data_IF_514990911777
#
_entry.id   IF_514990911777
#
_cell.length_a   1.000
_cell.length_b   1.000
_cell.length_c   1.000
_cell.angle_alpha   90.00
_cell.angle_beta   90.00
_cell.angle_gamma   90.00
#
_symmetry.space_group_name_H-M   'P 1'
#
loop_
_entity.id
_entity.type
_entity.pdbx_description
1 polymer ?
#
# COMPACT_ATOMS: atom_id res chain seq x y z
N UNK A 1 7.25 17.76 1.95
CA UNK A 1 8.37 17.81 1.35
C UNK A 1 9.34 19.70 2.08
N UNK A 2 9.89 18.90 1.70
CA UNK A 2 11.36 20.48 1.91
C UNK A 2 12.45 20.49 0.93
N UNK A 3 12.43 21.52 0.40
CA UNK A 3 13.67 21.82 -0.61
C UNK A 3 14.73 21.42 0.19
N UNK A 4 15.82 21.03 -0.40
CA UNK A 4 17.56 21.25 -0.29
C UNK A 4 17.62 22.04 1.32
N UNK A 5 17.13 23.61 0.80
CA UNK A 5 17.58 24.37 2.13
C UNK A 5 16.52 24.51 3.15
N UNK A 6 15.41 23.14 3.29
CA UNK A 6 14.76 22.75 4.43
C UNK A 6 13.35 23.87 4.42
N UNK A 7 12.98 24.36 3.23
CA UNK A 7 11.32 25.00 2.91
C UNK A 7 10.65 24.04 2.92
N UNK A 8 9.68 24.51 3.28
CA UNK A 8 7.85 23.27 2.97
C UNK A 8 7.73 23.50 1.62
N UNK A 9 7.63 22.69 0.70
CA UNK A 9 7.06 22.94 -0.53
C UNK A 9 5.69 22.27 -0.77
N UNK A 10 5.63 21.36 0.03
CA UNK A 10 4.03 20.59 0.11
C UNK A 10 4.05 20.27 1.71
N UNK A 11 3.02 20.21 2.02
CA UNK A 11 1.35 20.20 3.14
C UNK A 11 1.28 18.86 3.43
N UNK A 12 1.44 17.82 2.50
CA UNK A 12 0.84 16.30 2.56
C UNK A 12 1.13 15.95 4.38
N UNK A 13 0.04 15.57 4.82
CA UNK A 13 0.35 15.28 6.06
C UNK A 13 1.03 13.80 6.50
N UNK A 14 0.61 12.80 5.12
CA UNK A 14 1.00 11.48 5.64
C UNK A 14 2.58 10.82 4.90
N UNK A 15 2.99 11.77 4.14
CA UNK A 15 4.57 11.62 3.95
C UNK A 15 4.92 11.69 5.00
N UNK A 16 4.89 12.25 6.61
CA UNK A 16 5.43 11.79 7.51
C UNK A 16 5.29 10.35 7.11
N UNK A 17 4.86 9.08 7.37
CA UNK A 17 4.64 7.94 7.30
C UNK A 17 5.94 7.48 7.20
N UNK A 18 6.16 7.47 5.66
CA UNK A 18 7.68 7.23 4.93
C UNK A 18 8.86 7.38 5.99
N UNK A 19 9.13 8.46 6.66
CA UNK A 19 10.58 8.17 7.89
C UNK A 19 9.97 6.84 8.82
N UNK A 20 8.88 7.12 9.14
CA UNK A 20 9.24 6.02 10.57
C UNK A 20 9.67 4.93 10.67
N UNK A 21 9.07 3.77 9.46
CA UNK A 21 9.84 2.66 9.08
C UNK A 21 11.63 2.98 9.53
N UNK A 22 12.01 3.86 8.60
CA UNK A 22 13.28 3.77 7.99
C UNK A 22 13.90 4.63 9.35
N UNK A 23 13.58 5.44 10.13
CA UNK A 23 13.67 5.70 11.67
C UNK A 23 14.05 4.76 12.55
N UNK A 24 13.37 3.73 12.63
CA UNK A 24 13.34 3.06 13.66
C UNK A 24 14.30 1.61 13.36
N UNK A 25 14.77 1.71 11.63
CA UNK A 25 15.71 0.84 11.94
C UNK A 25 17.08 0.99 11.55
N UNK A 26 16.75 2.94 11.41
CA UNK A 26 18.10 3.56 11.81
C UNK A 26 18.65 3.70 13.30
N UNK A 27 17.48 3.72 14.27
CA UNK A 27 17.67 3.27 15.37
C UNK A 27 18.25 1.86 15.60
N UNK A 28 17.76 1.04 15.12
CA UNK A 28 18.04 -0.42 15.49
C UNK A 28 19.91 -0.62 15.08
N UNK A 29 19.97 0.19 13.88
CA UNK A 29 21.34 -0.01 13.78
C UNK A 29 22.54 0.76 13.78
N UNK A 30 22.35 1.89 14.31
CA UNK A 30 22.86 2.53 14.95
C UNK A 30 23.06 2.78 17.07
N UNK A 31 22.15 2.10 17.37
CA UNK A 31 21.89 2.58 18.87
C UNK A 31 21.81 3.85 19.26
N UNK A 32 21.35 4.84 18.06
CA UNK A 32 21.17 6.20 18.53
C UNK A 32 19.64 6.96 18.98
N UNK A 33 19.66 6.84 19.79
CA UNK A 33 18.14 7.54 20.50
C UNK A 33 17.48 8.43 19.62
N UNK A 34 18.06 9.25 19.40
CA UNK A 34 17.30 10.35 18.52
C UNK A 34 16.80 10.03 16.95
N UNK A 35 17.16 8.87 16.69
CA UNK A 35 15.41 7.83 15.53
C UNK A 35 15.09 7.43 15.74
N UNK A 36 14.96 7.12 17.20
CA UNK A 36 13.74 6.25 17.87
C UNK A 36 12.57 7.75 18.10
N UNK A 37 13.31 8.64 18.99
CA UNK A 37 12.45 9.47 19.27
C UNK A 37 11.73 10.59 18.28
N UNK A 38 12.83 10.43 17.19
CA UNK A 38 11.89 11.41 15.91
C UNK A 38 11.19 10.50 15.35
N UNK A 39 11.33 9.08 15.30
CA UNK A 39 9.97 8.39 14.51
C UNK A 39 8.48 8.37 15.54
N UNK A 40 8.88 7.94 16.68
CA UNK A 40 7.65 8.62 17.64
C UNK A 40 6.95 9.59 17.69
N UNK A 41 7.81 10.72 17.68
CA UNK A 41 7.22 12.03 17.24
C UNK A 41 6.61 12.80 15.96
N UNK A 42 7.15 11.52 14.99
CA UNK A 42 6.08 11.46 13.40
C UNK A 42 5.07 10.82 13.40
N UNK A 43 5.18 9.44 14.39
CA UNK A 43 4.19 8.75 14.63
C UNK A 43 2.92 9.61 15.68
N UNK A 44 3.17 10.29 16.56
CA UNK A 44 2.22 10.94 17.19
C UNK A 44 1.46 11.91 16.54
N UNK A 45 2.36 12.76 15.19
CA UNK A 45 1.68 13.35 14.57
C UNK A 45 0.85 13.21 13.01
N UNK A 46 1.29 11.22 12.63
CA UNK A 46 0.57 10.49 11.83
C UNK A 46 -1.16 9.79 12.71
N UNK A 47 -0.70 9.74 14.35
CA UNK A 47 -1.93 9.56 14.91
C UNK A 47 -2.43 10.16 14.96
N UNK A 48 -2.63 12.20 15.21
CA UNK A 48 -3.63 13.07 15.00
C UNK A 48 -3.58 13.20 14.19
N UNK A 49 -2.85 13.61 12.70
CA UNK A 49 -3.34 14.03 11.75
C UNK A 49 -3.74 13.09 10.31
N UNK A 50 -3.85 11.63 10.74
CA UNK A 50 -4.21 10.75 9.96
C UNK A 50 -5.35 10.01 10.30
N UNK A 51 -4.55 9.22 11.11
CA UNK A 51 -5.46 8.12 12.08
C UNK A 51 -6.93 8.70 12.50
N UNK A 52 -6.21 9.79 13.45
CA UNK A 52 -8.18 10.75 14.24
C UNK A 52 -8.63 10.85 13.29
N UNK A 53 -8.16 11.71 12.51
CA UNK A 53 -8.91 12.56 11.23
C UNK A 53 -9.19 11.45 10.35
N UNK A 54 -9.06 10.35 10.44
CA UNK A 54 -9.34 9.66 8.95
C UNK A 54 -9.10 10.27 7.67
N UNK A 55 -7.26 10.81 7.39
CA UNK A 55 -7.47 11.52 6.56
C UNK A 55 -5.90 10.74 5.66
N UNK A 56 -6.70 9.73 5.30
CA UNK A 56 -5.44 8.75 4.42
C UNK A 56 -5.70 9.78 2.92
N UNK A 57 -4.80 11.05 3.35
CA UNK A 57 -4.67 11.72 1.75
C UNK A 57 -3.02 11.79 1.24
N UNK A 58 -2.21 11.54 -0.16
CA UNK A 58 -1.73 11.90 -0.39
C UNK A 58 -0.69 11.24 0.31
N UNK A 59 -0.49 10.08 -0.65
CA UNK A 59 0.39 8.72 -0.96
C UNK A 59 1.20 9.06 -1.73
N UNK A 60 0.76 9.54 -2.97
CA UNK A 60 0.93 9.58 -4.30
C UNK A 60 2.02 10.78 -4.03
N UNK A 61 3.50 10.97 -4.59
CA UNK A 61 4.31 12.04 -4.60
C UNK A 61 4.00 13.10 -5.76
N UNK A 62 3.04 12.76 -6.59
CA UNK A 62 2.49 13.50 -7.60
C UNK A 62 1.26 13.96 -7.44
N UNK A 63 0.51 13.68 -6.54
CA UNK A 63 -0.93 14.38 -5.79
C UNK A 63 -0.73 14.43 -4.35
N UNK A 64 -0.57 15.25 -3.54
CA UNK A 64 -0.57 15.32 -1.92
C UNK A 64 -1.69 15.82 -1.31
N UNK A 65 -3.16 16.13 -2.35
CA UNK A 65 -4.70 15.96 -1.85
C UNK A 65 -5.45 15.10 -2.17
N UNK A 66 -4.98 13.58 -2.89
CA UNK A 66 -5.75 13.03 -3.75
C UNK A 66 -6.02 11.81 -2.47
N UNK A 67 -7.16 11.27 -1.92
CA UNK A 67 -7.08 10.24 -1.20
C UNK A 67 -6.62 8.83 -1.89
N UNK A 68 -6.02 8.58 -1.67
CA UNK A 68 -5.78 7.09 -2.40
C UNK A 68 -5.25 6.10 -1.68
N UNK A 69 -5.17 4.37 -2.17
CA UNK A 69 -4.57 3.27 -1.53
C UNK A 69 -3.24 3.79 -1.28
N UNK A 70 -2.29 4.27 -1.75
CA UNK A 70 -1.06 4.11 -1.00
C UNK A 70 -0.81 4.87 0.27
N UNK A 71 -2.13 5.98 0.68
CA UNK A 71 -1.66 6.33 1.85
C UNK A 71 -2.41 5.54 2.70
N UNK A 72 -3.25 4.68 2.96
CA UNK A 72 -3.61 3.36 3.78
C UNK A 72 -2.59 2.37 3.80
N UNK A 73 -1.79 2.14 2.56
CA UNK A 73 -0.48 1.35 2.90
C UNK A 73 0.95 1.42 3.71
N UNK A 74 0.97 3.19 3.46
CA UNK A 74 1.92 3.64 4.34
C UNK A 74 1.70 3.71 5.54
N UNK A 75 0.53 4.04 5.88
CA UNK A 75 0.08 4.40 7.02
C UNK A 75 0.15 2.63 7.98
N UNK A 76 0.03 1.92 7.73
CA UNK A 76 -0.64 0.78 7.86
C UNK A 76 0.95 0.39 8.64
N UNK A 77 2.03 0.17 7.30
CA UNK A 77 3.17 0.00 7.91
C UNK A 77 4.12 0.61 8.79
N UNK A 78 3.63 1.87 8.46
CA UNK A 78 4.29 3.02 10.29
C UNK A 78 4.02 2.79 11.13
N UNK A 79 2.13 2.58 11.53
CA UNK A 79 1.55 2.23 12.85
C UNK A 79 1.96 0.56 13.32
N UNK A 80 2.33 -0.48 12.49
CA UNK A 80 3.03 -1.67 12.34
C UNK A 80 4.53 -1.61 12.87
N UNK A 81 5.26 -0.46 12.29
CA UNK A 81 6.98 -0.16 13.22
C UNK A 81 6.48 0.62 13.99
N UNK A 82 5.75 1.01 14.81
CA UNK A 82 5.48 1.85 15.57
C UNK A 82 4.82 1.17 17.01
N UNK A 83 4.17 -0.20 16.82
CA UNK A 83 3.65 -1.21 17.83
C UNK A 83 4.48 -2.06 17.86
N UNK A 84 5.37 -2.61 16.99
CA UNK A 84 6.82 -3.53 17.26
C UNK A 84 8.00 -2.74 18.51
N UNK A 85 7.86 -1.72 18.24
CA UNK A 85 9.05 -1.05 19.02
C UNK A 85 8.39 -0.49 20.04
N UNK A 86 7.18 -0.18 20.61
CA UNK A 86 6.88 0.34 21.74
C UNK A 86 5.79 -0.59 22.43
N UNK A 87 4.92 -1.36 21.46
CA UNK A 87 3.72 -2.51 22.55
C UNK A 87 3.12 -2.10 22.27
N UNK A 88 2.80 -0.81 22.10
CA UNK A 88 1.32 0.23 22.42
C UNK A 88 0.25 -0.22 21.55
N UNK A 89 -1.29 -0.56 22.18
CA UNK A 89 -2.59 -1.24 21.12
C UNK A 89 -2.58 -0.44 20.34
N UNK A 90 -2.68 0.73 20.72
CA UNK A 90 -3.16 1.80 20.13
C UNK A 90 -2.89 1.41 18.53
N UNK A 91 -1.05 1.70 18.91
CA UNK A 91 -0.95 1.48 16.96
C UNK A 91 -1.22 0.66 15.88
N UNK A 92 -1.43 -1.10 16.94
CA UNK A 92 -1.96 -1.86 16.31
C UNK A 92 -3.20 -1.65 15.53
N UNK A 93 -4.18 -1.32 16.61
CA UNK A 93 -5.54 -0.69 16.37
C UNK A 93 -5.47 0.74 15.02
N UNK A 94 -4.70 1.12 15.20
CA UNK A 94 -4.05 2.43 13.78
C UNK A 94 -3.85 1.81 12.88
N UNK A 95 -3.08 0.54 12.63
CA UNK A 95 -2.91 -0.15 11.82
C UNK A 95 -3.61 -0.84 10.94
N UNK A 96 -4.56 -1.74 11.63
CA UNK A 96 -5.98 -2.31 11.40
C UNK A 96 -6.76 -1.37 10.73
N UNK A 97 -7.28 -0.32 11.15
CA UNK A 97 -7.66 0.72 10.88
C UNK A 97 -7.59 1.42 9.14
N UNK A 98 -6.01 1.28 9.00
CA UNK A 98 -5.72 1.66 8.07
C UNK A 98 -5.55 0.44 6.83
N UNK A 99 -5.20 -0.60 6.96
CA UNK A 99 -5.64 -1.78 6.28
C UNK A 99 -7.38 -1.56 5.72
N UNK A 100 -8.05 -1.66 6.60
CA UNK A 100 -9.51 -1.09 6.26
C UNK A 100 -9.83 -0.46 5.28
N UNK A 101 -8.93 0.80 5.58
CA UNK A 101 -9.19 1.53 4.29
C UNK A 101 -8.67 1.15 3.08
N UNK A 102 -7.50 0.71 3.23
CA UNK A 102 -6.51 0.28 1.97
C UNK A 102 -7.47 -0.79 1.32
N UNK A 103 -8.31 -1.85 1.95
CA UNK A 103 -9.27 -2.67 1.31
C UNK A 103 -10.68 -2.35 0.75
N UNK A 104 -10.82 -0.89 0.78
CA UNK A 104 -11.77 -0.08 0.20
C UNK A 104 -11.21 0.38 -1.38
N UNK A 105 -10.45 0.02 -1.65
CA UNK A 105 -9.26 0.24 -2.89
C UNK A 105 -9.64 -1.05 -3.49
N UNK A 106 -10.06 -1.50 -3.60
CA UNK A 106 -9.31 -3.86 -3.79
C UNK A 106 -10.69 -3.33 -4.52
N UNK A 107 -10.85 -3.98 -6.14
CA UNK A 107 -11.77 -4.85 -6.13
C UNK A 107 -12.36 -6.27 -6.03
N UNK A 108 -13.76 -6.13 -5.14
CA UNK A 108 -14.11 -7.38 -4.21
C UNK A 108 -15.13 -8.38 -5.40
N UNK A 109 -14.83 -7.72 -6.42
CA UNK A 109 -15.20 -9.18 -7.68
C UNK A 109 -14.68 -9.38 -8.75
N UNK A 110 -14.56 -9.98 -9.98
CA UNK A 110 -14.12 -10.37 -10.73
C UNK A 110 -14.85 -9.50 -11.68
N UNK A 111 -13.67 -8.72 -12.39
CA UNK A 111 -14.22 -7.83 -13.33
C UNK A 111 -13.96 -8.72 -14.77
N UNK A 112 -15.64 -9.13 -15.58
CA UNK A 112 -15.31 -10.06 -16.65
C UNK A 112 -14.85 -9.21 -18.01
N UNK A 113 -13.97 -9.83 -18.39
CA UNK A 113 -13.18 -10.15 -19.76
C UNK A 113 -13.95 -10.65 -20.70
N UNK A 114 -14.72 -10.00 -21.88
CA UNK A 114 -15.33 -10.47 -22.81
C UNK A 114 -14.89 -11.75 -23.77
N UNK A 115 -15.24 -12.81 -23.79
CA UNK A 115 -13.90 -13.99 -24.88
C UNK A 115 -14.06 -13.41 -25.80
N UNK A 116 -14.30 -12.88 -26.85
CA UNK A 116 -14.08 -11.74 -28.10
C UNK A 116 -13.09 -10.38 -27.87
N UNK A 117 -12.56 -10.02 -27.06
CA UNK A 117 -12.01 -9.26 -26.32
C UNK A 117 -10.52 -9.52 -26.35
N UNK A 118 -9.82 -9.80 -27.39
CA UNK A 118 -8.12 -10.25 -27.75
C UNK A 118 -7.33 -9.21 -27.60
N UNK A 119 -7.39 -7.69 -26.96
CA UNK A 119 -6.58 -6.82 -26.52
C UNK A 119 -6.33 -6.69 -25.31
N UNK A 120 -7.24 -7.32 -24.42
CA UNK A 120 -6.62 -7.28 -22.75
C UNK A 120 -5.68 -8.17 -22.76
N UNK A 121 -4.61 -7.79 -22.23
CA UNK A 121 -3.76 -8.45 -21.66
C UNK A 121 -3.70 -9.13 -20.04
N UNK A 122 -4.78 -8.90 -19.93
CA UNK A 122 -5.07 -9.83 -18.08
C UNK A 122 -6.03 -11.11 -18.95
N UNK A 123 -5.21 -12.13 -17.91
CA UNK A 123 -5.60 -13.48 -18.55
C UNK A 123 -7.02 -13.85 -17.88
N UNK A 124 -8.32 -14.08 -19.06
CA UNK A 124 -9.35 -14.56 -18.90
C UNK A 124 -10.03 -15.24 -17.74
N UNK A 125 -9.04 -16.21 -17.40
CA UNK A 125 -9.36 -16.91 -16.36
C UNK A 125 -8.65 -16.79 -14.99
N UNK A 126 -7.75 -15.66 -15.06
CA UNK A 126 -7.48 -14.58 -13.93
C UNK A 126 -8.71 -14.10 -12.93
N UNK A 127 -8.68 -13.73 -11.93
CA UNK A 127 -9.38 -12.78 -10.66
C UNK A 127 -8.60 -12.06 -11.05
N UNK A 128 -9.94 -10.32 -10.93
CA UNK A 128 -9.52 -9.20 -10.48
C UNK A 128 -9.15 -9.23 -9.10
N UNK A 129 -9.87 -10.10 -8.19
CA UNK A 129 -10.41 -9.45 -6.59
C UNK A 129 -8.94 -9.56 -6.02
N UNK A 130 -8.78 -8.84 -5.43
CA UNK A 130 -7.85 -7.81 -4.50
C UNK A 130 -6.54 -7.06 -5.37
N UNK A 131 -7.00 -6.69 -6.67
CA UNK A 131 -6.01 -5.95 -7.44
C UNK A 131 -6.77 -4.12 -7.24
N UNK A 132 -6.05 -3.72 -7.09
CA UNK A 132 -6.36 -2.44 -6.37
C UNK A 132 -6.83 -1.84 -7.70
N UNK A 133 -8.03 -0.79 -7.38
CA UNK A 133 -8.50 0.42 -8.14
C UNK A 133 -7.06 1.64 -8.23
N UNK A 134 -7.19 1.88 -9.52
CA UNK A 134 -5.73 3.04 -9.81
C UNK A 134 -6.52 4.58 -9.51
N UNK A 135 -7.58 5.15 -9.61
CA UNK A 135 -8.31 5.84 -9.56
C UNK A 135 -9.76 5.80 -9.79
N UNK A 136 -10.28 6.69 -9.60
CA UNK A 136 -11.71 6.55 -9.45
C UNK A 136 -12.34 7.52 -11.37
N UNK A 137 -12.93 6.10 -11.69
CA UNK A 137 -13.25 6.33 -13.13
C UNK A 137 -12.05 5.76 -14.29
N UNK A 138 -11.25 5.02 -13.96
CA UNK A 138 -10.31 3.88 -14.35
C UNK A 138 -10.84 2.48 -14.52
N UNK A 139 -10.70 1.92 -15.10
CA UNK A 139 -10.93 0.64 -15.33
C UNK A 139 -9.68 -0.32 -15.17
N UNK A 140 -8.63 0.26 -14.75
CA UNK A 140 -6.95 -0.45 -14.68
C UNK A 140 -6.78 -0.92 -12.90
N UNK A 141 -6.41 -1.95 -12.90
CA UNK A 141 -6.15 -2.72 -11.89
C UNK A 141 -4.57 -2.38 -11.75
N UNK A 142 -4.12 -1.75 -10.31
CA UNK A 142 -2.61 -1.52 -9.90
C UNK A 142 -2.45 -2.50 -9.53
N UNK A 143 -1.12 -3.01 -9.28
CA UNK A 143 -0.06 -4.04 -8.55
C UNK A 143 0.27 -3.26 -7.06
N UNK A 144 0.37 -1.85 -6.93
CA UNK A 144 1.07 -1.67 -5.63
C UNK A 144 0.81 -2.06 -4.54
N UNK A 145 -0.77 -3.11 -4.36
CA UNK A 145 -1.19 -3.40 -3.29
C UNK A 145 -0.75 -4.34 -3.00
N UNK A 146 -0.13 -4.95 -3.93
CA UNK A 146 0.91 -6.64 -3.59
C UNK A 146 2.27 -6.30 -3.06
N UNK A 147 2.58 -5.33 -2.40
CA UNK A 147 3.78 -4.60 -1.47
C UNK A 147 3.13 -5.08 -0.03
N UNK A 148 1.99 -5.04 0.00
CA UNK A 148 1.43 -4.83 1.42
C UNK A 148 1.27 -6.44 1.43
N UNK A 149 1.47 -7.44 1.38
CA UNK A 149 1.19 -8.93 1.29
C UNK A 149 1.44 -9.10 2.65
N UNK A 150 2.98 -8.43 3.01
CA UNK A 150 3.95 -8.82 4.58
C UNK A 150 3.10 -8.07 5.41
N UNK A 151 2.71 -7.16 5.11
CA UNK A 151 2.18 -6.01 6.40
C UNK A 151 0.95 -6.96 6.94
N UNK A 152 0.22 -7.25 5.77
CA UNK A 152 -1.37 -7.84 6.47
C UNK A 152 -1.18 -9.27 7.12
N UNK A 153 0.28 -9.94 6.58
CA UNK A 153 0.49 -11.09 6.86
C UNK A 153 1.19 -10.99 8.84
N UNK A 154 1.45 -9.56 9.17
CA UNK A 154 1.87 -9.43 10.59
C UNK A 154 0.54 -9.13 10.74
N UNK A 155 -0.24 -8.26 10.66
CA UNK A 155 -1.34 -7.94 10.97
C UNK A 155 -2.40 -9.79 11.54
N UNK A 156 -2.39 -10.63 10.76
CA UNK A 156 -2.34 -11.58 10.96
C UNK A 156 -2.07 -12.20 12.09
N UNK A 157 -0.37 -12.19 12.37
CA UNK A 157 0.23 -13.05 13.69
C UNK A 157 0.19 -11.67 14.71
N UNK A 158 -0.07 -10.89 14.63
CA UNK A 158 -0.36 -9.83 16.21
C UNK A 158 -1.96 -9.90 16.42
N UNK A 159 -2.95 -10.02 15.50
CA UNK A 159 -4.43 -9.84 15.58
C UNK A 159 -4.89 -11.53 15.78
N UNK A 160 -4.30 -12.61 14.99
CA UNK A 160 -5.05 -13.75 15.23
C UNK A 160 -5.90 -13.32 14.38
N UNK A 161 -7.00 -12.63 13.40
CA UNK A 161 -7.65 -12.69 12.23
C UNK A 161 -7.54 -13.38 11.18
N UNK A 162 -8.02 -14.45 10.88
CA UNK A 162 -7.63 -15.11 9.57
C UNK A 162 -7.72 -14.09 8.03
N UNK A 163 -8.87 -12.97 8.64
CA UNK A 163 -8.92 -12.09 7.28
C UNK A 163 -7.65 -11.75 7.00
N UNK A 164 -6.92 -11.12 7.95
CA UNK A 164 -5.38 -10.66 7.41
C UNK A 164 -4.49 -11.72 6.07
N UNK A 165 -4.96 -12.91 7.18
CA UNK A 165 -3.80 -13.92 6.23
C UNK A 165 -4.48 -14.12 4.70
N UNK A 166 -5.80 -14.26 4.95
CA UNK A 166 -6.66 -14.46 3.66
C UNK A 166 -6.28 -13.19 2.59
N UNK A 167 -6.67 -11.78 3.15
CA UNK A 167 -5.86 -10.73 2.55
C UNK A 167 -4.34 -10.38 2.03
N UNK A 168 -3.71 -11.32 2.93
CA UNK A 168 -2.28 -11.71 2.43
C UNK A 168 -1.60 -12.50 1.31
N UNK A 169 -2.84 -13.45 1.20
CA UNK A 169 -2.61 -14.17 0.24
C UNK A 169 -2.94 -14.18 -1.03
N UNK A 170 -4.22 -13.37 -0.98
CA UNK A 170 -4.77 -12.90 -2.70
C UNK A 170 -4.08 -11.85 -3.17
N UNK A 171 -3.17 -10.85 -2.77
CA UNK A 171 -2.25 -10.05 -2.93
C UNK A 171 -1.22 -10.64 -2.97
N UNK A 172 -0.65 -12.02 -2.83
CA UNK A 172 0.10 -12.48 -3.08
C UNK A 172 -0.19 -13.19 -4.62
N UNK A 173 -1.10 -13.74 -4.91
CA UNK A 173 -1.48 -14.12 -5.73
C UNK A 173 -1.98 -13.58 -6.77
N UNK A 174 -2.32 -12.40 -6.75
CA UNK A 174 -2.15 -11.18 -7.84
C UNK A 174 -0.88 -10.90 -8.37
N UNK A 175 0.23 -11.08 -7.97
CA UNK A 175 1.69 -10.99 -8.47
C UNK A 175 1.81 -11.69 -9.50
N UNK A 176 1.23 -13.07 -9.25
CA UNK A 176 1.36 -13.85 -10.14
C UNK A 176 1.01 -13.51 -11.87
N UNK A 177 0.09 -12.61 -11.84
CA UNK A 177 -0.79 -12.30 -12.88
C UNK A 177 -0.22 -11.38 -13.54
N UNK A 178 0.46 -10.32 -12.99
CA UNK A 178 1.64 -9.31 -13.05
C UNK A 178 2.59 -9.09 -13.45
N UNK A 179 3.31 -10.43 -12.91
CA UNK A 179 5.00 -10.46 -13.73
C UNK A 179 4.74 -11.64 -14.69
N UNK A 180 5.77 -10.85 -15.93
CA UNK A 180 5.69 -11.94 -17.03
C UNK A 180 6.91 -12.61 -17.14
N UNK A 181 6.22 -13.87 -16.54
CA UNK A 181 7.21 -14.98 -16.29
C UNK A 181 8.28 -15.78 -17.66
N UNK A 182 7.24 -15.23 -18.52
CA UNK A 182 8.01 -15.98 -19.74
C UNK A 182 7.89 -15.46 -21.02
N UNK A 183 7.48 -13.80 -20.81
CA UNK A 183 7.63 -13.26 -22.24
C UNK A 183 6.42 -12.83 -22.65
N UNK A 184 5.13 -13.36 -22.38
CA UNK A 184 4.11 -13.64 -22.84
C UNK A 184 2.97 -12.65 -22.49
N UNK A 185 3.37 -11.68 -21.35
CA UNK A 185 2.79 -10.34 -21.28
C UNK A 185 3.14 -9.01 -21.90
N UNK A 186 4.27 -9.35 -22.99
CA UNK A 186 5.33 -8.37 -23.64
C UNK A 186 5.80 -7.40 -22.85
N UNK A 187 6.31 -7.13 -21.34
CA UNK A 187 7.09 -6.22 -20.84
C UNK A 187 8.50 -5.52 -21.45
N UNK A 188 8.70 -6.56 -22.62
CA UNK A 188 10.02 -6.56 -23.20
C UNK A 188 11.29 -7.12 -22.36
N UNK A 189 11.09 -7.66 -20.76
CA UNK A 189 11.99 -8.49 -20.45
C UNK A 189 10.98 -9.55 -19.22
N UNK A 190 11.50 -10.86 -19.06
CA UNK A 190 11.12 -11.78 -18.43
C UNK A 190 11.05 -11.26 -17.40
N UNK A 191 10.46 -11.40 -15.80
CA UNK A 191 10.40 -11.04 -14.74
C UNK A 191 10.29 -9.66 -14.43
N UNK A 192 9.40 -9.02 -15.34
CA UNK A 192 9.45 -7.39 -15.19
C UNK A 192 7.84 -7.54 -15.06
N UNK A 193 7.37 -6.66 -14.22
CA UNK A 193 5.95 -6.40 -13.81
C UNK A 193 5.51 -5.14 -14.25
N UNK A 194 4.15 -4.84 -14.51
CA UNK A 194 3.73 -3.43 -15.05
C UNK A 194 3.32 -2.86 -13.24
N UNK A 195 3.15 -1.67 -13.65
CA UNK A 195 2.50 -0.73 -12.18
C UNK A 195 1.12 -1.10 -12.37
N UNK A 196 0.29 -0.84 -13.44
CA UNK A 196 -0.74 -1.12 -13.67
C UNK A 196 -1.26 -1.86 -15.34
N UNK A 197 -2.28 -2.88 -14.94
CA UNK A 197 -2.78 -3.51 -16.01
C UNK A 197 -4.34 -3.26 -16.50
N UNK A 198 -4.74 -2.95 -17.55
CA UNK A 198 -6.24 -2.60 -18.24
C UNK A 198 -6.50 -4.20 -17.90
N UNK A 199 -7.67 -3.67 -17.06
CA UNK A 199 -9.41 -5.09 -16.99
C UNK A 199 -10.19 -4.95 -18.45
N UNK A 200 -9.66 -3.67 -18.77
CA UNK A 200 -11.08 -3.60 -20.33
C UNK A 200 -9.79 -2.85 -21.57
N UNK A 201 -10.23 -3.57 -22.81
CA UNK A 201 -9.73 -2.89 -23.89
C UNK A 201 -10.27 -1.04 -23.81
N UNK A 202 -8.65 -0.82 -24.34
CA UNK A 202 -9.56 0.55 -25.10
C UNK A 202 -10.50 0.52 -26.29
N UNK A 203 -11.41 0.79 -26.30
CA UNK A 203 -12.66 1.27 -27.34
C UNK A 203 -11.92 2.35 -28.02
#
# INVERSE_FOLDING_TARGET
EYTWDGKAVNESKLNTTHCIGYLIELAKATGERKYRDAALSAGEFCWKNVHLAFAYVGGTPDNPNVIDKEAGVLALDAFLALHEVTGEKRWLDAACQAADFTETWQYSWKVPVPEEDTASVFPKTASSTAFSIIATGRSGADLFLAGAAFSYYRLYRLTGDAHYCQMARQLLYDTKWAVDINGSLGYGHVGLCTEAISLASPR
#
